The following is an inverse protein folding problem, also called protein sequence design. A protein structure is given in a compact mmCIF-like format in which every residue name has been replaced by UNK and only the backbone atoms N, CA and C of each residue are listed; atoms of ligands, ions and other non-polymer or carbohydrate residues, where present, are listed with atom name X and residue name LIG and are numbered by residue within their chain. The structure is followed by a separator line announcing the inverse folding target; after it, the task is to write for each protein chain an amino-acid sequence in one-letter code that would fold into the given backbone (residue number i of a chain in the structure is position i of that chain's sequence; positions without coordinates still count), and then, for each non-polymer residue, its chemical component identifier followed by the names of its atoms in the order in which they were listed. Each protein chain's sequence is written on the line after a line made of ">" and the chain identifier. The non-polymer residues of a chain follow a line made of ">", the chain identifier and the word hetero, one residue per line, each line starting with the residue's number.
data_IF_395184961338
#
_entry.id   IF_395184961338
#
_cell.length_a   1.000
_cell.length_b   1.000
_cell.length_c   1.000
_cell.angle_alpha   90.00
_cell.angle_beta   90.00
_cell.angle_gamma   90.00
#
_symmetry.space_group_name_H-M   'P 1'
#
loop_
_entity.id
_entity.type
_entity.pdbx_description
1 polymer ?
#
# COMPACT_ATOMS: atom_id res chain seq x y z
N UNK A 1 -2.82 -5.42 -72.63
CA UNK A 1 -4.03 -6.05 -71.93
C UNK A 1 -2.97 -6.39 -70.35
N UNK A 2 -3.18 -5.56 -69.96
CA UNK A 2 -2.08 -5.16 -68.64
C UNK A 2 -2.82 -5.80 -67.59
N UNK A 3 -2.87 -7.00 -66.51
CA UNK A 3 -3.67 -7.11 -65.42
C UNK A 3 -2.64 -6.98 -64.33
N UNK A 4 -3.20 -5.50 -63.55
CA UNK A 4 -2.86 -4.96 -62.49
C UNK A 4 -3.35 -5.97 -61.64
N UNK A 5 -2.71 -7.35 -60.25
CA UNK A 5 -2.78 -7.90 -59.54
C UNK A 5 -2.92 -6.45 -58.52
N UNK A 6 -4.02 -6.57 -57.68
CA UNK A 6 -3.91 -5.81 -56.50
C UNK A 6 -3.96 -7.00 -54.92
N UNK A 7 -2.74 -6.73 -54.14
CA UNK A 7 -1.76 -7.27 -53.05
C UNK A 7 -2.96 -6.77 -52.18
N UNK A 8 -3.81 -7.58 -51.44
CA UNK A 8 -4.74 -7.12 -50.34
C UNK A 8 -3.77 -7.96 -49.00
N UNK A 9 -3.71 -6.32 -48.10
CA UNK A 9 -3.05 -6.59 -46.90
C UNK A 9 -3.67 -6.65 -46.36
N UNK A 10 -3.68 -7.79 -45.64
CA UNK A 10 -4.60 -8.31 -44.57
C UNK A 10 -3.86 -8.21 -43.32
N UNK A 11 -4.15 -6.85 -42.63
CA UNK A 11 -3.47 -6.68 -41.32
C UNK A 11 -4.30 -6.93 -40.58
N UNK A 12 -3.78 -8.28 -39.52
CA UNK A 12 -4.31 -8.70 -38.51
C UNK A 12 -4.04 -7.29 -36.89
N UNK A 13 -5.37 -7.19 -37.17
CA UNK A 13 -5.56 -6.39 -35.72
C UNK A 13 -5.41 -7.10 -34.74
N UNK A 14 -4.37 -7.30 -33.44
CA UNK A 14 -4.12 -7.48 -32.34
C UNK A 14 -5.28 -7.03 -31.85
N UNK A 15 -6.70 -8.08 -31.06
CA UNK A 15 -7.94 -7.68 -30.46
C UNK A 15 -7.77 -7.24 -29.60
N UNK A 16 -7.95 -6.49 -28.42
CA UNK A 16 -7.83 -6.16 -27.37
C UNK A 16 -9.03 -7.27 -26.70
N UNK A 17 -8.13 -8.21 -25.94
CA UNK A 17 -8.36 -9.38 -25.04
C UNK A 17 -9.97 -9.02 -23.99
N UNK A 18 -11.22 -9.74 -24.56
CA UNK A 18 -12.30 -9.70 -23.45
C UNK A 18 -11.64 -9.44 -22.03
N UNK A 19 -12.18 -8.74 -21.49
CA UNK A 19 -11.84 -8.78 -20.27
C UNK A 19 -12.27 -10.80 -19.34
N UNK A 20 -11.53 -11.21 -19.76
CA UNK A 20 -11.39 -12.55 -19.39
C UNK A 20 -11.98 -12.98 -17.69
N UNK A 21 -12.93 -13.36 -17.59
CA UNK A 21 -13.55 -14.51 -16.34
C UNK A 21 -12.00 -15.02 -15.68
N UNK A 22 -11.06 -14.12 -14.73
CA UNK A 22 -9.98 -14.67 -14.15
C UNK A 22 -10.86 -16.08 -13.24
N UNK A 23 -10.39 -17.03 -13.83
CA UNK A 23 -10.77 -18.36 -13.52
C UNK A 23 -9.65 -18.45 -12.01
N UNK A 24 -10.00 -18.87 -10.80
CA UNK A 24 -9.26 -19.52 -9.63
C UNK A 24 -8.56 -20.40 -9.75
N UNK A 25 -7.41 -19.86 -10.18
CA UNK A 25 -6.18 -21.22 -10.62
C UNK A 25 -4.66 -21.12 -9.69
N UNK A 26 -4.69 -22.58 -8.58
CA UNK A 26 -3.53 -22.42 -7.97
C UNK A 26 -2.72 -22.13 -8.91
N UNK A 27 -2.32 -22.90 -10.24
CA UNK A 27 -1.15 -23.10 -10.69
C UNK A 27 -0.90 -21.34 -11.39
N UNK A 28 -1.78 -20.69 -11.57
CA UNK A 28 -1.28 -19.78 -11.95
C UNK A 28 -1.01 -18.63 -11.37
N UNK A 29 -1.77 -18.94 -9.60
CA UNK A 29 -0.77 -18.21 -8.62
C UNK A 29 0.14 -18.27 -8.34
N UNK A 30 0.85 -19.84 -8.57
CA UNK A 30 2.10 -19.86 -8.11
C UNK A 30 2.89 -19.91 -9.50
N UNK A 31 2.27 -19.48 -10.81
CA UNK A 31 3.42 -18.84 -11.85
C UNK A 31 3.71 -17.28 -11.41
N UNK A 32 2.56 -16.65 -11.39
CA UNK A 32 2.65 -14.97 -10.87
C UNK A 32 3.40 -14.86 -9.69
N UNK A 33 4.11 -15.59 -8.56
CA UNK A 33 4.40 -15.57 -7.73
C UNK A 33 6.06 -15.86 -7.72
N UNK A 34 6.28 -16.82 -8.71
CA UNK A 34 7.43 -17.61 -8.94
C UNK A 34 8.68 -16.16 -10.41
N UNK A 35 7.42 -15.78 -10.83
CA UNK A 35 7.79 -14.64 -11.96
C UNK A 35 8.21 -13.48 -11.27
N UNK A 36 7.35 -13.28 -10.22
CA UNK A 36 7.24 -11.88 -9.53
C UNK A 36 8.93 -11.84 -8.44
N UNK A 37 8.89 -12.87 -7.67
CA UNK A 37 9.99 -13.95 -6.66
C UNK A 37 11.51 -13.37 -8.22
N UNK A 38 11.12 -14.06 -9.13
CA UNK A 38 12.19 -13.83 -9.74
C UNK A 38 13.02 -12.61 -10.32
N UNK A 39 12.07 -12.18 -10.57
CA UNK A 39 12.02 -10.21 -11.28
C UNK A 39 12.73 -9.62 -9.61
N UNK A 40 12.01 -9.68 -8.59
CA UNK A 40 12.68 -9.04 -7.42
C UNK A 40 14.10 -8.99 -7.24
N UNK A 41 14.54 -10.59 -7.12
CA UNK A 41 15.64 -11.22 -6.98
C UNK A 41 16.47 -10.40 -8.26
N UNK A 42 16.52 -9.82 -9.51
CA UNK A 42 17.26 -10.15 -10.09
C UNK A 42 17.95 -8.54 -9.53
N UNK A 43 19.48 -8.45 -9.44
CA UNK A 43 19.29 -7.05 -9.12
C UNK A 43 19.55 -6.22 -10.22
N UNK A 44 18.96 -5.08 -9.64
CA UNK A 44 18.33 -4.23 -10.96
C UNK A 44 20.06 -3.15 -11.13
N UNK A 45 20.91 -3.09 -11.00
CA UNK A 45 22.15 -2.31 -11.32
C UNK A 45 22.43 -2.51 -12.59
N UNK A 46 21.88 -4.09 -13.25
CA UNK A 46 22.38 -4.06 -14.75
C UNK A 46 21.56 -3.68 -15.59
N UNK A 47 20.72 -3.34 -15.49
CA UNK A 47 18.96 -2.64 -16.64
C UNK A 47 19.49 -1.38 -17.13
N UNK A 48 19.78 -1.46 -18.29
CA UNK A 48 19.39 0.22 -19.08
C UNK A 48 18.43 0.18 -19.77
N UNK A 49 17.58 1.72 -19.56
CA UNK A 49 16.44 2.03 -20.24
C UNK A 49 15.67 1.63 -20.63
N UNK A 50 15.52 0.58 -21.83
CA UNK A 50 13.59 -0.08 -22.40
C UNK A 50 13.55 -1.59 -21.54
N UNK A 51 14.78 -2.14 -21.25
CA UNK A 51 14.66 -3.15 -20.11
C UNK A 51 14.34 -3.14 -19.14
N UNK A 52 14.36 -1.77 -18.36
CA UNK A 52 14.15 -1.27 -16.68
C UNK A 52 12.58 -1.40 -16.88
N UNK A 53 11.67 -0.71 -18.20
CA UNK A 53 10.45 -0.28 -18.43
C UNK A 53 9.84 -1.53 -18.06
N UNK A 54 10.03 -2.74 -19.10
CA UNK A 54 9.77 -4.04 -19.49
C UNK A 54 9.55 -4.82 -17.86
N UNK A 55 10.71 -4.82 -17.48
CA UNK A 55 11.21 -5.58 -16.15
C UNK A 55 9.71 -4.68 -15.22
N UNK A 56 9.64 -3.47 -14.54
CA UNK A 56 9.01 -2.57 -14.14
C UNK A 56 7.18 -3.30 -14.44
N UNK A 57 7.01 -3.55 -15.73
CA UNK A 57 5.67 -3.67 -15.89
C UNK A 57 5.17 -4.60 -16.21
N UNK A 58 6.02 -5.67 -15.92
CA UNK A 58 6.10 -7.38 -16.11
C UNK A 58 5.92 -7.00 -14.05
N UNK A 59 6.34 -6.77 -13.61
CA UNK A 59 6.46 -6.55 -11.83
C UNK A 59 5.43 -6.53 -11.21
N UNK A 60 4.47 -5.23 -11.95
CA UNK A 60 3.15 -4.96 -11.88
C UNK A 60 2.45 -5.70 -12.19
N UNK A 61 2.47 -6.02 -13.12
CA UNK A 61 0.85 -7.18 -13.85
C UNK A 61 0.97 -8.63 -13.39
N UNK A 62 1.97 -9.06 -12.45
CA UNK A 62 2.64 -10.51 -11.82
C UNK A 62 2.22 -10.22 -10.58
N UNK A 63 2.49 -8.51 -9.82
CA UNK A 63 1.93 -8.18 -8.65
C UNK A 63 0.59 -8.36 -8.86
N UNK A 64 0.18 -8.13 -9.82
CA UNK A 64 -1.62 -7.44 -9.67
C UNK A 64 -2.08 -8.92 -10.00
N UNK A 65 -1.65 -10.14 -10.73
CA UNK A 65 -1.73 -11.25 -10.92
C UNK A 65 -2.25 -12.02 -9.07
N UNK A 66 -0.62 -11.90 -8.54
CA UNK A 66 -0.56 -12.85 -7.00
C UNK A 66 -1.94 -12.33 -6.16
N UNK A 67 -2.08 -11.08 -6.23
CA UNK A 67 -3.05 -10.10 -5.53
C UNK A 67 -4.38 -10.71 -5.66
N UNK A 68 -4.31 -10.77 -6.63
CA UNK A 68 -5.89 -11.44 -7.25
C UNK A 68 -6.25 -12.93 -6.71
N UNK A 69 -5.17 -13.73 -6.83
CA UNK A 69 -5.08 -14.92 -6.85
C UNK A 69 -4.92 -15.30 -5.31
N UNK A 70 -4.23 -14.91 -4.60
CA UNK A 70 -4.35 -14.73 -2.88
C UNK A 70 -5.65 -14.45 -2.64
N UNK A 71 -6.31 -13.23 -3.11
CA UNK A 71 -7.50 -13.04 -2.25
C UNK A 71 -8.83 -13.69 -2.45
N UNK A 72 -8.60 -14.63 -3.57
CA UNK A 72 -9.87 -15.35 -4.10
C UNK A 72 -9.74 -16.53 -4.13
N UNK A 73 -8.33 -17.36 -4.20
CA UNK A 73 -8.26 -18.63 -4.20
C UNK A 73 -7.52 -19.39 -3.22
N UNK A 74 -6.78 -18.67 -2.44
CA UNK A 74 -5.28 -19.28 -1.25
C UNK A 74 -5.83 -19.25 0.27
N UNK A 75 -5.96 -20.25 0.88
CA UNK A 75 -5.90 -20.35 1.72
C UNK A 75 -5.11 -19.37 2.87
N UNK A 76 -5.68 -18.93 4.19
CA UNK A 76 -4.93 -17.80 4.89
C UNK A 76 -3.26 -18.26 4.85
N UNK A 77 -2.90 -19.44 5.33
CA UNK A 77 -1.68 -19.53 5.22
C UNK A 77 -0.61 -19.30 3.93
N UNK A 78 -1.48 -19.55 2.81
CA UNK A 78 -0.84 -18.57 1.82
C UNK A 78 -1.16 -17.80 1.43
N UNK A 79 -2.21 -17.08 1.76
CA UNK A 79 -2.49 -15.35 1.56
C UNK A 79 -1.15 -14.86 1.84
N UNK A 80 -0.69 -15.31 3.67
CA UNK A 80 0.49 -14.90 4.52
C UNK A 80 1.38 -14.95 3.33
N UNK A 81 1.91 -15.90 3.17
CA UNK A 81 3.23 -16.65 2.50
C UNK A 81 3.56 -15.28 1.00
N UNK A 82 2.01 -15.23 0.43
CA UNK A 82 2.21 -14.34 -1.03
C UNK A 82 1.94 -12.60 -0.68
N UNK A 83 1.07 -12.32 0.41
CA UNK A 83 1.62 -11.10 1.24
C UNK A 83 2.93 -10.68 1.23
N UNK A 84 4.20 -11.18 1.68
CA UNK A 84 5.26 -11.51 1.79
C UNK A 84 6.09 -11.35 0.41
N UNK A 85 5.80 -11.88 -0.72
CA UNK A 85 6.28 -11.69 -1.96
C UNK A 85 5.49 -10.25 -2.37
N UNK A 86 4.36 -10.12 -1.83
CA UNK A 86 3.91 -8.77 -2.84
C UNK A 86 4.25 -7.40 -1.96
N UNK A 87 4.90 -7.27 -0.70
CA UNK A 87 5.66 -6.54 0.22
C UNK A 87 7.22 -6.89 -0.62
N UNK A 88 7.47 -7.45 -0.62
CA UNK A 88 9.12 -7.58 -1.36
C UNK A 88 8.88 -6.66 -2.62
N UNK A 89 7.79 -7.31 -3.96
CA UNK A 89 7.69 -6.94 -5.32
C UNK A 89 7.22 -4.91 -4.93
N UNK A 90 6.40 -4.48 -3.83
CA UNK A 90 6.32 -3.13 -4.10
C UNK A 90 7.51 -1.99 -3.39
N UNK A 91 8.02 -3.06 -2.30
CA UNK A 91 9.81 -2.67 -2.35
C UNK A 91 10.42 -2.18 -3.49
N UNK A 92 10.73 -3.40 -3.98
CA UNK A 92 11.79 -3.57 -5.31
C UNK A 92 10.77 -2.09 -6.64
N UNK A 93 9.49 -1.96 -6.55
CA UNK A 93 9.00 -0.92 -7.64
C UNK A 93 9.20 0.52 -6.96
N UNK A 94 8.94 0.40 -5.48
CA UNK A 94 9.49 1.60 -5.14
C UNK A 94 10.69 2.31 -5.39
N UNK A 95 11.99 1.57 -5.50
CA UNK A 95 13.00 1.25 -5.35
C UNK A 95 13.69 1.39 -6.91
N UNK A 96 13.02 1.05 -8.21
CA UNK A 96 13.56 0.71 -8.92
C UNK A 96 12.61 1.11 -10.03
N UNK A 97 11.72 1.45 -10.03
CA UNK A 97 10.53 1.51 -11.18
C UNK A 97 9.66 2.84 -10.82
N UNK A 98 9.41 3.11 -9.59
CA UNK A 98 8.77 4.23 -8.87
C UNK A 98 9.80 5.98 -8.50
N UNK A 99 10.90 5.91 -9.11
CA UNK A 99 12.11 6.68 -8.87
C UNK A 99 11.23 8.53 -8.96
N UNK A 100 10.38 8.56 -10.04
CA UNK A 100 10.12 9.72 -9.96
C UNK A 100 8.63 10.06 -9.15
N UNK A 101 8.34 8.90 -7.75
CA UNK A 101 7.08 8.96 -7.00
C UNK A 101 6.32 8.05 -7.57
N UNK A 102 6.54 7.36 -9.06
CA UNK A 102 4.79 6.53 -9.21
C UNK A 102 3.63 7.11 -9.10
N UNK A 103 2.62 6.05 -8.34
CA UNK A 103 1.44 6.28 -8.20
C UNK A 103 1.24 7.72 -7.26
N UNK A 104 2.08 7.99 -6.59
CA UNK A 104 2.08 9.55 -5.97
C UNK A 104 2.26 10.49 -6.44
N UNK A 105 2.87 10.93 -7.89
CA UNK A 105 2.73 11.94 -8.19
C UNK A 105 1.65 11.76 -9.31
N UNK A 106 1.56 10.73 -9.82
CA UNK A 106 0.31 10.52 -11.10
C UNK A 106 -0.75 11.29 -10.41
N UNK A 107 -1.66 12.12 -11.70
CA UNK A 107 -2.45 12.97 -11.53
C UNK A 107 -4.09 11.68 -11.22
N UNK A 108 -3.74 10.51 -11.88
CA UNK A 108 -4.76 9.98 -11.85
C UNK A 108 -4.86 9.84 -10.12
N UNK A 109 -4.06 9.77 -9.46
CA UNK A 109 -4.83 9.18 -7.91
C UNK A 109 -4.79 10.13 -7.02
N UNK A 110 -4.47 11.23 -7.56
CA UNK A 110 -4.88 12.78 -6.97
C UNK A 110 -6.19 12.85 -7.37
N UNK A 111 -6.65 12.88 -8.14
CA UNK A 111 -8.69 13.51 -8.60
C UNK A 111 -9.14 13.46 -7.32
N UNK A 112 -10.28 13.80 -7.05
CA UNK A 112 -11.38 14.20 -6.51
C UNK A 112 -11.77 12.74 -6.56
N UNK A 113 -12.90 12.44 -7.27
CA UNK A 113 -12.88 10.95 -7.29
C UNK A 113 -12.45 10.07 -6.44
N UNK A 114 -11.45 10.16 -6.69
CA UNK A 114 -10.27 9.15 -6.22
C UNK A 114 -10.16 9.11 -4.21
N UNK A 115 -10.15 10.45 -4.31
CA UNK A 115 -9.93 10.62 -2.55
C UNK A 115 -11.39 10.65 -2.19
N UNK A 116 -12.46 11.35 -2.95
CA UNK A 116 -13.98 10.71 -1.99
C UNK A 116 -14.18 8.72 -2.30
N UNK A 117 -13.63 7.93 -2.91
CA UNK A 117 -13.21 6.49 -2.03
C UNK A 117 -12.41 6.51 -1.35
N UNK A 118 -11.36 7.13 -1.01
CA UNK A 118 -10.48 7.03 -0.32
C UNK A 118 -10.95 7.43 1.33
N UNK A 119 -11.67 8.34 1.02
CA UNK A 119 -12.65 9.20 2.28
C UNK A 119 -13.59 8.30 2.76
N UNK A 120 -14.43 7.67 1.61
CA UNK A 120 -15.44 6.72 2.09
C UNK A 120 -14.93 5.75 2.47
N UNK A 121 -13.99 4.79 2.29
CA UNK A 121 -13.34 3.80 3.00
C UNK A 121 -12.94 3.99 4.69
N UNK A 122 -11.80 5.08 4.31
CA UNK A 122 -11.33 5.65 5.83
C UNK A 122 -12.86 5.70 7.11
N UNK A 123 -13.90 6.40 6.60
CA UNK A 123 -15.02 6.74 7.10
C UNK A 123 -15.91 5.33 7.63
N UNK A 124 -15.54 4.32 7.38
CA UNK A 124 -16.25 2.86 7.48
C UNK A 124 -14.97 2.23 8.18
N UNK A 125 -13.82 2.10 7.55
CA UNK A 125 -12.38 1.48 8.81
C UNK A 125 -12.30 1.77 10.17
N UNK A 126 -14.03 2.09 10.89
CA UNK A 126 -14.14 2.06 12.36
C UNK A 126 -14.40 0.75 12.97
N UNK A 127 -14.89 -0.12 12.16
CA UNK A 127 -15.95 -1.28 12.39
C UNK A 127 -14.95 -2.33 12.71
N UNK A 128 -14.09 -2.55 14.01
CA UNK A 128 -13.32 -3.68 14.21
C UNK A 128 -13.43 -4.84 13.83
N UNK A 129 -14.00 -5.74 13.43
CA UNK A 129 -14.38 -6.69 12.75
C UNK A 129 -13.96 -6.97 11.24
N UNK A 130 -13.20 -8.17 11.59
CA UNK A 130 -12.51 -8.01 10.26
C UNK A 130 -13.67 -8.67 8.97
N UNK A 131 -14.56 -8.59 9.01
CA UNK A 131 -15.93 -8.48 8.01
C UNK A 131 -16.00 -7.48 7.40
N UNK A 132 -15.86 -6.58 7.95
CA UNK A 132 -16.69 -5.15 7.83
C UNK A 132 -15.78 -4.13 6.98
N UNK A 133 -14.38 -4.84 7.48
CA UNK A 133 -12.77 -4.19 6.75
C UNK A 133 -12.87 -4.97 5.26
N UNK A 134 -12.97 -5.91 5.11
CA UNK A 134 -13.03 -6.53 3.48
C UNK A 134 -14.23 -6.04 2.65
N UNK A 135 -15.43 -6.08 3.28
CA UNK A 135 -16.64 -5.68 2.51
C UNK A 135 -16.35 -3.69 2.30
N UNK A 136 -15.80 -3.15 3.37
CA UNK A 136 -15.41 -1.54 3.06
C UNK A 136 -14.03 -1.44 1.99
N UNK A 137 -13.55 -2.74 1.87
CA UNK A 137 -12.16 -2.56 1.35
C UNK A 137 -12.74 -2.98 -0.88
N UNK A 138 -13.18 -3.87 -0.31
CA UNK A 138 -13.94 -4.39 -1.98
C UNK A 138 -14.80 -3.36 -2.63
N UNK A 139 -15.67 -2.58 -1.46
CA UNK A 139 -16.35 -1.14 -2.00
C UNK A 139 -15.43 -0.30 -2.39
N UNK A 140 -14.49 -0.10 -1.69
CA UNK A 140 -13.39 0.71 -1.84
C UNK A 140 -12.53 0.58 -3.31
N UNK A 141 -12.13 -0.58 -3.82
CA UNK A 141 -11.35 -1.11 -4.21
C UNK A 141 -12.10 -1.32 -5.83
N UNK A 142 -13.42 -1.42 -6.24
CA UNK A 142 -14.56 -1.20 -6.95
C UNK A 142 -14.44 0.41 -7.66
N UNK A 143 -14.94 1.40 -6.33
CA UNK A 143 -14.97 2.48 -6.70
C UNK A 143 -13.61 3.15 -7.42
N UNK A 144 -12.33 2.66 -6.67
CA UNK A 144 -10.99 3.63 -7.52
C UNK A 144 -10.98 2.69 -8.86
N UNK A 145 -10.67 1.57 -9.06
CA UNK A 145 -10.75 0.81 -10.78
C UNK A 145 -11.45 1.52 -11.53
N UNK A 146 -12.87 1.48 -10.75
CA UNK A 146 -13.82 2.19 -12.27
C UNK A 146 -13.50 3.98 -12.57
N UNK A 147 -13.40 4.63 -11.49
CA UNK A 147 -12.66 5.88 -11.50
C UNK A 147 -10.90 5.61 -12.51
N UNK A 148 -10.44 5.27 -12.22
CA UNK A 148 -9.50 4.78 -12.90
C UNK A 148 -9.67 4.07 -14.17
N UNK A 149 -10.62 3.46 -15.00
CA UNK A 149 -10.65 2.84 -16.10
C UNK A 149 -11.34 3.93 -16.74
N UNK A 150 -12.36 4.89 -15.74
CA UNK A 150 -12.85 6.05 -16.79
C UNK A 150 -11.75 7.35 -16.81
N UNK A 151 -10.72 7.17 -16.25
CA UNK A 151 -10.17 8.72 -16.11
C UNK A 151 -8.40 8.77 -16.46
N UNK A 152 -7.94 7.15 -16.56
CA UNK A 152 -6.66 7.21 -15.99
C UNK A 152 -6.24 6.68 -17.15
N UNK A 153 -4.96 6.70 -17.58
CA UNK A 153 -3.98 6.05 -18.94
C UNK A 153 -4.02 4.84 -18.71
N UNK A 154 -4.03 3.66 -19.58
CA UNK A 154 -3.72 2.54 -19.29
C UNK A 154 -2.62 1.99 -18.09
N UNK A 155 -1.19 3.02 -18.67
CA UNK A 155 -0.16 2.83 -17.95
C UNK A 155 -0.30 3.26 -16.18
N UNK A 156 -1.13 4.60 -16.27
CA UNK A 156 -1.53 4.60 -14.72
C UNK A 156 -2.19 3.82 -13.74
N UNK A 157 -3.15 2.99 -14.57
CA UNK A 157 -3.84 2.15 -14.35
C UNK A 157 -3.18 0.74 -13.44
N UNK A 158 -2.01 0.61 -14.34
CA UNK A 158 -1.05 -0.89 -14.21
C UNK A 158 -0.31 -0.69 -12.66
N UNK A 159 -0.63 0.81 -12.13
CA UNK A 159 0.07 1.34 -10.98
C UNK A 159 -1.18 1.61 -9.54
N UNK A 160 -2.41 0.80 -10.37
CA UNK A 160 -3.36 0.52 -8.82
C UNK A 160 -3.06 -0.63 -8.40
N UNK A 161 -2.39 -1.18 -8.60
CA UNK A 161 -1.93 -2.67 -7.70
C UNK A 161 -1.07 -1.84 -6.34
N UNK A 162 -0.03 -1.55 -7.23
CA UNK A 162 0.86 -0.36 -5.84
C UNK A 162 0.15 0.38 -4.87
N UNK A 163 -0.99 1.54 -5.63
CA UNK A 163 -1.84 2.23 -4.91
C UNK A 163 -2.95 1.53 -3.61
N UNK A 164 -2.97 0.27 -4.27
CA UNK A 164 -4.04 -0.73 -3.10
C UNK A 164 -2.80 -0.64 -1.93
N UNK A 165 -2.20 -1.75 -2.18
CA UNK A 165 -0.97 -1.89 -1.10
C UNK A 165 -0.48 -0.98 -0.47
N UNK A 166 -0.33 0.76 -0.61
CA UNK A 166 0.02 1.47 0.28
C UNK A 166 -1.33 1.84 0.95
N UNK A 167 -3.03 1.73 0.70
CA UNK A 167 -4.01 2.36 0.91
C UNK A 167 -4.98 1.46 2.20
N UNK A 168 -4.71 -0.21 1.83
CA UNK A 168 -5.32 -0.93 2.05
C UNK A 168 -4.58 -2.28 2.98
N UNK A 169 -3.35 -2.06 2.87
CA UNK A 169 -2.25 -2.94 3.33
C UNK A 169 -2.44 -4.72 3.01
N UNK A 170 -2.97 -5.63 4.36
CA UNK A 170 -2.87 -6.88 4.05
C UNK A 170 -4.41 -6.90 3.58
N UNK A 171 -5.26 -5.98 3.75
CA UNK A 171 -6.68 -6.59 3.33
C UNK A 171 -6.84 -6.21 1.15
N UNK A 172 -5.54 -5.82 1.08
CA UNK A 172 -5.08 -6.18 -0.87
C UNK A 172 -5.28 -7.36 -1.57
N UNK A 173 -4.76 -8.44 -0.42
CA UNK A 173 -4.61 -9.70 -0.92
C UNK A 173 -5.28 -10.21 -0.10
N UNK A 174 -5.69 -10.26 0.94
CA UNK A 174 -6.74 -11.07 1.91
C UNK A 174 -8.54 -11.13 1.51
N UNK A 175 -8.43 -9.48 0.91
CA UNK A 175 -10.00 -9.55 1.19
C UNK A 175 -10.45 -9.47 -1.03
N UNK A 176 -10.90 -11.01 -1.31
CA UNK A 176 -11.33 -11.00 -2.11
C UNK A 176 -12.61 -10.52 -2.91
N UNK A 177 -13.28 -10.65 -4.36
CA UNK A 177 -14.43 -10.26 -4.27
C UNK A 177 -15.31 -11.26 -3.73
N UNK A 178 -15.30 -10.94 -2.43
CA UNK A 178 -16.34 -11.51 -1.28
C UNK A 178 -17.35 -12.47 -1.81
N UNK A 179 -16.92 -13.91 -0.77
CA UNK A 179 -17.76 -14.87 -2.11
C UNK A 179 -18.78 -15.37 -1.11
N UNK A 180 -19.72 -14.55 -0.68
CA UNK A 180 -21.24 -14.15 -0.40
C UNK A 180 -21.27 -14.53 -1.93
N UNK A 181 -20.96 -14.15 -3.26
CA UNK A 181 -21.59 -14.69 -4.84
C UNK A 181 -21.13 -15.83 -5.07
N UNK A 182 -19.93 -16.29 -4.76
CA UNK A 182 -19.36 -17.45 -4.53
C UNK A 182 -19.64 -18.68 -4.06
N UNK A 183 -20.14 -18.68 -2.44
CA UNK A 183 -20.82 -19.81 -1.54
C UNK A 183 -22.20 -20.07 -1.54
N UNK A 184 -22.94 -19.21 -2.04
CA UNK A 184 -24.79 -19.64 -2.45
C UNK A 184 -24.61 -20.63 -3.71
N UNK A 185 -23.21 -21.25 -4.31
CA UNK A 185 -23.25 -22.29 -5.05
C UNK A 185 -23.21 -23.37 -4.40
N UNK A 186 -22.30 -23.21 -3.45
CA UNK A 186 -22.03 -24.89 -2.68
C UNK A 186 -22.84 -25.13 -1.17
N UNK A 187 -23.40 -24.26 -0.84
CA UNK A 187 -25.28 -24.64 0.57
C UNK A 187 -26.03 -25.26 -0.35
N UNK A 188 -25.74 -25.00 -1.84
CA UNK A 188 -27.02 -26.13 -2.83
C UNK A 188 -26.80 -27.61 -2.43
N UNK A 189 -26.15 -28.17 -3.14
CA UNK A 189 -25.42 -29.47 -2.62
C UNK A 189 -25.47 -29.72 -1.21
N UNK A 190 -25.27 -29.38 0.19
CA UNK A 190 -25.49 -30.07 1.34
C UNK A 190 -27.02 -30.03 2.01
N UNK A 191 -27.99 -30.28 0.89
CA UNK A 191 -29.13 -30.53 1.56
C UNK A 191 -29.96 -31.45 0.53
N UNK A 192 -29.95 -32.49 0.25
CA UNK A 192 -30.79 -33.81 -0.19
C UNK A 192 -29.64 -35.14 0.19
N UNK A 193 -30.06 -35.60 0.89
CA UNK A 193 -30.82 -36.39 1.85
C UNK A 193 -30.89 -37.96 1.75
N UNK A 194 -30.94 -38.38 3.01
CA UNK A 194 -31.44 -39.72 3.24
C UNK A 194 -32.06 -40.10 4.12
N UNK A 195 -32.85 -40.35 4.14
CA UNK A 195 -34.21 -40.58 4.72
C UNK A 195 -34.06 -41.53 5.74
N UNK A 196 -34.91 -41.47 6.99
CA UNK A 196 -35.05 -42.40 7.92
C UNK A 196 -35.81 -42.16 9.55
N UNK A 197 -36.97 -42.00 9.44
CA UNK A 197 -37.78 -43.06 10.72
C UNK A 197 -37.96 -41.77 11.59
N UNK A 198 -39.60 -42.45 12.01
CA UNK A 198 -40.35 -42.10 13.30
C UNK A 198 -40.83 -40.82 13.77
N UNK A 199 -42.21 -40.35 12.95
CA UNK A 199 -42.76 -39.52 13.56
C UNK A 199 -43.33 -40.25 15.11
N UNK A 200 -43.95 -39.81 15.94
CA UNK A 200 -45.14 -39.75 16.31
C UNK A 200 -45.79 -38.13 16.61
N UNK A 201 -47.12 -38.26 16.38
CA UNK A 201 -48.72 -37.35 16.31
C UNK A 201 -48.77 -36.28 17.08
N UNK A 202 -48.97 -34.82 16.41
CA UNK A 202 -50.34 -34.86 17.28
C UNK A 202 -50.54 -33.19 16.12
N UNK A 203 -52.43 -33.26 16.26
CA UNK A 203 -53.01 -32.57 15.46
C UNK A 203 -52.84 -31.34 15.80
N UNK A 204 -53.33 -30.22 14.72
CA UNK A 204 -53.17 -29.17 14.74
C UNK A 204 -53.96 -28.30 13.03
N UNK A 205 -55.11 -28.31 13.41
CA UNK A 205 -55.76 -28.26 12.07
C UNK A 205 -55.98 -26.09 12.02
N UNK A 206 -55.81 -25.86 10.80
CA UNK A 206 -55.89 -24.45 10.56
C UNK A 206 -55.55 -24.07 8.49
N UNK A 207 -56.64 -24.12 8.34
CA UNK A 207 -56.70 -23.64 6.82
C UNK A 207 -56.83 -22.48 6.52
N UNK A 208 -56.44 -21.67 5.93
CA UNK A 208 -56.70 -20.20 5.17
C UNK A 208 -55.83 -20.43 3.73
N UNK A 209 -56.84 -20.35 2.84
CA UNK A 209 -56.26 -20.13 1.17
C UNK A 209 -55.83 -18.12 0.86
N UNK A 210 -55.56 -18.58 -0.71
CA UNK A 210 -55.63 -17.39 -1.88
C UNK A 210 -54.58 -16.03 -1.39
N UNK A 211 -53.12 -15.63 -2.50
CA UNK A 211 -53.45 -15.76 -3.96
C UNK A 211 -52.46 -15.88 -4.71
N UNK A 212 -52.49 -16.22 -5.56
CA UNK A 212 -51.68 -16.07 -7.11
C UNK A 212 -51.19 -14.95 -7.42
N UNK A 213 -50.03 -15.47 -8.59
CA UNK A 213 -49.48 -14.60 -9.65
C UNK A 213 -48.68 -13.62 -9.30
N UNK A 214 -47.30 -14.34 -10.05
CA UNK A 214 -45.97 -13.26 -10.60
C UNK A 214 -45.12 -14.00 -11.03
N UNK A 215 -45.57 -13.35 -12.70
CA UNK A 215 -44.75 -13.71 -14.09
C UNK A 215 -43.33 -13.28 -13.65
N UNK A 216 -42.74 -13.62 -14.21
CA UNK A 216 -41.37 -13.17 -14.25
C UNK A 216 -41.07 -13.56 -15.81
N UNK A 217 -41.14 -12.82 -16.76
CA UNK A 217 -40.08 -12.71 -17.73
C UNK A 217 -38.92 -12.71 -17.91
N UNK A 218 -38.39 -13.20 -18.46
CA UNK A 218 -36.32 -13.22 -18.39
C UNK A 218 -36.56 -12.53 -20.11
N UNK A 219 -35.97 -11.64 -19.91
CA UNK A 219 -35.64 -10.64 -20.89
C UNK A 219 -34.48 -9.65 -20.70
N UNK A 220 -33.31 -9.73 -20.87
CA UNK A 220 -32.82 -8.85 -21.28
C UNK A 220 -31.12 -8.47 -21.54
N UNK A 221 -30.92 -8.82 -23.20
CA UNK A 221 -29.31 -8.86 -23.49
C UNK A 221 -29.16 -7.92 -23.54
N UNK A 222 -27.45 -7.35 -22.62
CA UNK A 222 -26.66 -6.31 -22.92
C UNK A 222 -26.59 -6.10 -24.38
N UNK A 223 -26.55 -4.92 -25.04
CA UNK A 223 -26.80 -4.21 -25.82
C UNK A 223 -25.63 -2.92 -25.33
N UNK A 224 -24.28 -2.83 -26.31
CA UNK A 224 -23.46 -2.15 -26.16
C UNK A 224 -23.71 -1.02 -27.66
N UNK A 225 -23.93 0.12 -27.24
CA UNK A 225 -24.45 1.27 -28.65
C UNK A 225 -22.75 1.76 -29.10
N UNK A 226 -22.28 1.21 -30.22
CA UNK A 226 -21.17 1.84 -31.06
C UNK A 226 -21.35 3.58 -30.87
N UNK A 227 -20.45 4.13 -30.72
CA UNK A 227 -20.73 5.49 -31.48
C UNK A 227 -18.94 5.88 -32.07
N UNK A 228 -18.96 5.62 -33.35
CA UNK A 228 -18.29 6.26 -34.50
C UNK A 228 -18.85 7.96 -34.42
N UNK A 229 -17.56 9.03 -34.17
CA UNK A 229 -17.37 10.34 -34.80
C UNK A 229 -16.19 10.79 -35.37
N UNK A 230 -15.82 10.42 -36.26
CA UNK A 230 -15.11 11.55 -36.92
C UNK A 230 -14.70 13.09 -37.38
N UNK A 231 -14.40 13.65 -36.51
CA UNK A 231 -14.23 15.00 -37.30
C UNK A 231 -12.65 15.38 -37.20
N UNK A 232 -12.45 16.16 -38.08
CA UNK A 232 -11.40 16.28 -38.71
C UNK A 232 -10.93 18.32 -39.08
N UNK A 233 -10.40 18.70 -38.43
CA UNK A 233 -10.25 20.31 -38.95
C UNK A 233 -9.57 20.84 -37.79
N UNK A 234 -8.38 21.97 -37.85
CA UNK A 234 -7.52 22.89 -38.58
C UNK A 234 -6.65 23.15 -38.21
N UNK A 235 -5.42 23.08 -39.02
CA UNK A 235 -4.34 24.19 -38.69
C UNK A 235 -4.38 25.38 -38.89
N UNK A 236 -4.35 26.26 -37.91
CA UNK A 236 -3.29 27.52 -37.93
C UNK A 236 -2.44 27.78 -36.78
N UNK A 237 -1.75 29.39 -36.76
CA UNK A 237 -0.47 29.60 -36.18
C UNK A 237 -0.44 30.63 -35.09
N UNK A 238 0.93 30.34 -34.55
CA UNK A 238 1.49 31.68 -33.76
C UNK A 238 0.62 32.32 -33.03
N UNK A 239 1.57 32.14 -31.40
CA UNK A 239 1.42 33.92 -31.04
C UNK A 239 2.51 33.74 -29.35
N UNK A 240 3.45 33.89 -29.91
CA UNK A 240 4.48 33.80 -29.05
C UNK A 240 4.29 35.45 -27.84
N UNK A 241 3.75 35.16 -26.93
CA UNK A 241 4.17 36.04 -25.58
C UNK A 241 4.56 34.73 -24.06
N UNK A 242 5.50 35.53 -23.47
CA UNK A 242 5.76 36.01 -22.22
C UNK A 242 6.07 34.59 -21.15
N UNK A 243 7.70 34.83 -21.35
CA UNK A 243 8.46 34.07 -20.23
C UNK A 243 8.50 35.11 -19.63
N UNK A 244 7.53 34.82 -18.12
CA UNK A 244 7.77 35.28 -16.83
C UNK A 244 7.60 34.15 -15.91
N UNK A 245 8.94 34.86 -14.90
CA UNK A 245 9.39 34.15 -13.85
C UNK A 245 8.67 33.29 -13.20
N UNK A 246 8.95 32.26 -13.45
CA UNK A 246 8.65 31.05 -11.97
C UNK A 246 9.96 30.54 -11.91
N UNK A 247 10.91 31.61 -10.85
CA UNK A 247 12.13 31.27 -10.49
C UNK A 247 11.96 31.40 -8.77
N UNK A 248 10.71 30.69 -8.08
CA UNK A 248 10.93 30.85 -6.41
C UNK A 248 11.22 29.37 -6.13
N UNK A 249 10.22 28.58 -6.95
CA UNK A 249 10.24 27.14 -6.92
C UNK A 249 11.56 25.91 -6.80
N UNK A 250 12.36 26.26 -7.60
CA UNK A 250 13.49 25.69 -7.98
C UNK A 250 14.66 25.60 -6.84
N UNK A 251 14.81 27.42 -6.28
CA UNK A 251 15.79 27.62 -5.37
C UNK A 251 15.01 26.57 -3.74
N UNK A 252 13.89 26.51 -3.93
CA UNK A 252 13.13 25.57 -2.48
C UNK A 252 14.05 24.23 -2.72
N UNK A 253 13.39 23.37 -3.71
CA UNK A 253 14.06 22.35 -3.78
C UNK A 253 15.58 21.91 -3.76
N UNK A 254 16.59 22.93 -4.32
CA UNK A 254 17.74 22.41 -3.79
C UNK A 254 18.75 22.63 -2.59
N UNK A 255 17.62 23.51 -1.73
CA UNK A 255 18.29 23.61 -0.26
C UNK A 255 17.92 22.54 0.43
N UNK A 256 16.71 21.43 0.26
CA UNK A 256 16.37 20.75 0.93
C UNK A 256 17.55 19.44 0.65
N UNK A 257 17.51 19.75 -0.42
CA UNK A 257 18.56 18.71 -0.71
C UNK A 257 19.95 18.94 0.04
N UNK A 258 20.55 19.98 0.11
CA UNK A 258 21.67 19.87 0.87
C UNK A 258 21.47 19.62 2.28
N UNK A 259 20.55 20.24 2.99
CA UNK A 259 20.01 19.55 4.49
C UNK A 259 20.32 18.46 4.67
N UNK A 260 19.81 17.45 3.68
CA UNK A 260 19.62 16.38 4.00
C UNK A 260 20.83 15.62 3.91
N UNK A 261 21.62 15.68 2.89
CA UNK A 261 23.20 15.64 2.89
C UNK A 261 23.95 15.87 3.97
N UNK A 262 23.77 16.96 4.76
CA UNK A 262 24.37 16.78 5.70
C UNK A 262 24.19 16.17 7.47
N UNK A 263 22.85 15.99 7.46
CA UNK A 263 21.66 15.79 8.06
C UNK A 263 22.19 13.81 8.27
N UNK A 264 22.08 13.48 6.84
CA UNK A 264 22.56 11.85 6.78
C UNK A 264 23.24 11.40 7.62
N UNK A 265 24.61 11.66 8.16
CA UNK A 265 25.61 10.85 9.19
C UNK A 265 24.73 11.32 10.36
N UNK A 266 24.42 11.75 10.37
CA UNK A 266 23.61 11.83 12.54
C UNK A 266 22.49 11.17 12.16
N UNK A 267 21.61 11.56 11.22
CA UNK A 267 20.33 9.95 11.04
C UNK A 267 21.32 8.86 11.44
N UNK A 268 22.38 8.32 10.53
CA UNK A 268 22.82 7.03 10.70
C UNK A 268 23.18 6.92 11.91
N UNK A 269 23.97 7.61 13.35
CA UNK A 269 23.79 7.75 13.92
C UNK A 269 23.06 7.02 14.93
N UNK A 270 22.18 7.81 14.75
CA UNK A 270 20.93 7.90 15.11
C UNK A 270 20.00 6.53 14.83
N UNK A 271 20.25 6.07 13.68
CA UNK A 271 20.04 4.56 13.32
C UNK A 271 20.64 3.34 14.16
N UNK A 272 21.65 3.81 13.79
CA UNK A 272 22.62 2.62 14.80
C UNK A 272 22.27 2.49 16.50
N UNK A 273 22.23 3.51 16.69
CA UNK A 273 21.68 3.52 18.15
C UNK A 273 20.43 2.86 18.47
N UNK A 274 19.45 3.01 17.30
CA UNK A 274 17.87 2.62 17.99
C UNK A 274 18.27 1.01 17.54
N UNK A 275 19.01 0.71 16.22
CA UNK A 275 19.27 -1.13 16.10
C UNK A 275 20.10 -1.55 17.41
N UNK A 276 20.81 -0.92 17.81
CA UNK A 276 21.58 -1.82 19.08
C UNK A 276 20.47 -1.43 20.53
N UNK A 277 19.66 -0.98 19.84
CA UNK A 277 18.83 -0.59 21.72
C UNK A 277 17.34 -2.07 21.39
N UNK A 278 17.00 -1.80 20.02
CA UNK A 278 16.16 -2.75 19.08
C UNK A 278 16.58 -4.09 19.68
N UNK A 279 18.08 -4.45 19.15
CA UNK A 279 19.08 -5.83 19.26
C UNK A 279 19.18 -5.96 21.31
N UNK A 280 19.02 -5.44 22.02
CA UNK A 280 19.15 -5.44 23.34
C UNK A 280 17.46 -5.87 23.66
N UNK A 281 16.79 -4.98 23.14
CA UNK A 281 15.26 -5.46 23.79
C UNK A 281 14.79 -6.97 23.44
N UNK A 282 15.47 -7.62 22.55
CA UNK A 282 15.36 -9.28 22.15
C UNK A 282 15.67 -10.14 23.06
N UNK A 283 16.20 -9.67 24.60
CA UNK A 283 16.60 -10.23 25.70
C UNK A 283 15.40 -10.02 26.44
N UNK A 284 14.88 -9.14 26.47
CA UNK A 284 13.58 -9.34 27.22
C UNK A 284 12.26 -10.06 26.83
N UNK A 285 11.37 -10.45 28.10
CA UNK A 285 10.51 -11.32 28.07
C UNK A 285 9.22 -10.39 26.94
N UNK A 286 8.36 -10.94 26.28
CA UNK A 286 7.37 -10.69 25.21
C UNK A 286 6.98 -9.08 25.64
N UNK A 287 6.28 -8.87 26.88
CA UNK A 287 5.61 -7.46 26.92
C UNK A 287 6.65 -6.42 27.11
N UNK A 288 7.74 -6.76 28.32
CA UNK A 288 9.35 -5.86 28.25
C UNK A 288 9.76 -5.76 27.00
N UNK A 289 9.64 -6.89 25.87
CA UNK A 289 10.74 -6.81 25.11
C UNK A 289 9.48 -5.35 23.76
N UNK A 290 8.25 -5.76 23.75
CA UNK A 290 7.39 -4.37 22.96
C UNK A 290 7.28 -3.29 23.80
N UNK A 291 7.44 -2.71 24.94
CA UNK A 291 7.87 -2.03 25.58
C UNK A 291 9.43 -1.23 25.06
N UNK A 292 10.54 -2.26 25.41
CA UNK A 292 11.74 -1.76 25.18
C UNK A 292 11.53 -1.24 23.32
N UNK A 293 11.33 -2.25 22.56
CA UNK A 293 11.34 -1.59 21.61
C UNK A 293 10.22 -0.27 20.82
N UNK A 294 9.52 -0.48 21.77
CA UNK A 294 9.02 0.69 21.24
C UNK A 294 9.32 2.25 22.04
N UNK A 295 10.03 2.13 22.99
CA UNK A 295 11.17 3.45 23.75
C UNK A 295 12.27 3.62 22.66
N UNK A 296 12.74 2.81 22.24
CA UNK A 296 13.58 2.15 21.51
C UNK A 296 12.98 3.76 20.35
N UNK A 297 11.87 3.15 19.67
CA UNK A 297 11.55 3.89 18.68
C UNK A 297 11.39 5.54 18.35
N UNK A 298 10.93 5.61 19.95
CA UNK A 298 10.94 7.14 20.33
C UNK A 298 11.70 8.07 20.23
N UNK A 299 12.71 7.21 21.26
CA UNK A 299 13.85 7.60 20.98
C UNK A 299 14.58 7.93 19.87
N UNK A 300 14.39 7.04 18.87
CA UNK A 300 15.02 7.34 17.57
C UNK A 300 14.08 8.74 16.87
N UNK A 301 13.02 8.59 17.04
CA UNK A 301 12.10 9.93 16.43
C UNK A 301 12.82 11.02 17.10
N UNK A 302 13.33 11.27 18.23
CA UNK A 302 13.44 12.48 19.28
C UNK A 302 14.85 12.90 18.43
N UNK A 303 15.64 11.61 18.54
CA UNK A 303 17.25 11.91 18.12
C UNK A 303 17.30 12.58 16.65
N UNK A 304 16.17 12.18 15.34
CA UNK A 304 16.37 12.72 14.29
C UNK A 304 15.96 14.03 14.56
N UNK A 305 14.32 14.15 15.70
CA UNK A 305 14.42 15.48 15.03
C UNK A 305 14.67 16.45 15.79
N UNK A 306 15.90 16.05 16.68
CA UNK A 306 17.59 17.31 16.96
C UNK A 306 18.01 17.48 16.07
N UNK A 307 18.97 16.61 15.12
CA UNK A 307 19.43 16.23 13.97
C UNK A 307 19.06 17.38 13.13
N UNK A 308 17.52 17.49 12.53
CA UNK A 308 17.12 17.78 11.67
C UNK A 308 16.84 19.19 12.27
N UNK A 309 16.75 19.79 13.33
CA UNK A 309 16.58 20.79 13.55
C UNK A 309 17.64 21.68 13.63
N UNK A 310 18.87 20.99 13.83
CA UNK A 310 20.15 21.50 14.24
C UNK A 310 20.49 21.82 12.95
N UNK A 311 20.88 20.92 12.13
CA UNK A 311 21.54 21.19 10.40
C UNK A 311 20.65 21.62 9.42
N UNK A 312 19.87 21.16 9.80
CA UNK A 312 18.40 21.88 8.79
C UNK A 312 17.47 22.84 9.38
N UNK A 313 17.96 23.56 10.08
CA UNK A 313 17.23 25.04 10.71
C UNK A 313 16.78 26.13 9.29
N UNK A 314 17.40 26.25 8.73
CA UNK A 314 17.36 27.23 7.44
C UNK A 314 16.14 26.25 6.36
N UNK A 315 15.43 25.11 6.64
CA UNK A 315 14.83 24.37 5.61
C UNK A 315 13.32 24.91 6.08
N UNK A 316 13.37 25.09 7.31
CA UNK A 316 11.83 25.93 7.82
C UNK A 316 10.86 24.60 8.35
N UNK A 317 10.46 24.47 9.63
CA UNK A 317 9.85 23.53 10.32
C UNK A 317 8.82 22.32 9.24
N UNK A 318 7.92 23.11 8.35
CA UNK A 318 6.96 22.07 7.48
C UNK A 318 8.35 20.61 6.76
N UNK A 319 9.49 21.21 6.19
CA UNK A 319 10.21 20.46 5.54
C UNK A 319 10.53 19.21 6.82
N UNK A 320 11.35 19.89 8.05
CA UNK A 320 11.70 18.88 8.97
C UNK A 320 10.27 18.04 9.42
N UNK A 321 9.32 18.40 9.41
CA UNK A 321 8.19 17.54 9.82
C UNK A 321 8.13 16.35 8.70
N UNK A 322 7.88 16.87 7.35
CA UNK A 322 7.91 16.22 6.29
C UNK A 322 8.69 14.48 6.35
N UNK A 323 10.40 15.27 6.41
CA UNK A 323 11.45 14.60 6.57
C UNK A 323 11.45 13.08 7.88
N UNK A 324 10.58 13.85 9.14
CA UNK A 324 10.26 13.35 10.27
C UNK A 324 9.20 11.93 9.96
N UNK A 325 8.62 13.08 9.16
CA UNK A 325 7.03 11.69 8.63
C UNK A 325 7.61 11.05 8.23
N UNK A 326 8.29 11.16 7.43
CA UNK A 326 8.68 10.05 6.37
C UNK A 326 9.71 8.68 6.70
N UNK A 327 10.06 9.30 7.55
CA UNK A 327 11.26 8.39 8.33
C UNK A 327 10.64 7.56 9.33
N UNK A 328 9.75 8.04 10.17
CA UNK A 328 9.58 7.20 11.34
C UNK A 328 7.98 6.89 10.83
N UNK A 329 7.16 7.13 9.93
CA UNK A 329 6.01 6.89 10.08
C UNK A 329 5.80 5.07 10.21
N UNK A 330 6.34 4.26 9.26
CA UNK A 330 6.20 2.95 9.94
C UNK A 330 6.50 2.16 10.87
N UNK A 331 7.12 3.01 11.96
CA UNK A 331 7.87 2.60 12.93
C UNK A 331 6.93 3.56 14.33
N UNK A 332 5.87 4.27 13.68
CA UNK A 332 4.66 5.21 14.62
C UNK A 332 3.36 4.28 14.71
N UNK A 333 3.19 3.14 13.76
CA UNK A 333 2.10 2.46 13.62
C UNK A 333 1.80 1.41 14.98
N UNK A 334 2.85 1.18 15.13
CA UNK A 334 3.35 -0.32 16.42
C UNK A 334 3.45 -0.04 17.61
N UNK A 335 3.32 1.25 18.16
CA UNK A 335 3.87 1.98 19.07
C UNK A 335 3.04 3.08 19.52
N UNK A 336 2.05 3.12 18.86
CA UNK A 336 1.08 4.03 19.14
C UNK A 336 0.43 4.38 20.71
N UNK A 337 0.18 3.09 21.76
CA UNK A 337 -0.34 3.17 22.67
C UNK A 337 1.27 3.25 23.80
N UNK A 338 2.50 3.60 23.57
CA UNK A 338 3.62 4.13 24.01
C UNK A 338 3.60 5.29 24.22
N UNK A 339 4.12 6.20 25.12
CA UNK A 339 4.36 7.67 25.74
C UNK A 339 5.50 7.72 25.83
N UNK A 340 5.91 9.37 26.10
CA UNK A 340 7.10 8.87 26.66
C UNK A 340 7.47 8.87 28.37
N UNK A 341 6.13 9.13 28.84
CA UNK A 341 5.78 8.43 30.62
C UNK A 341 6.38 7.16 30.94
N UNK A 342 5.13 6.13 29.65
CA UNK A 342 5.65 5.23 29.73
C UNK A 342 6.93 4.48 29.63
N UNK A 343 7.52 5.56 28.82
CA UNK A 343 9.28 5.04 28.75
C UNK A 343 10.16 5.47 29.88
N UNK A 344 9.35 6.42 30.39
CA UNK A 344 10.56 7.04 31.44
C UNK A 344 10.64 5.89 32.99
N UNK A 345 10.17 5.34 32.76
CA UNK A 345 9.80 4.22 33.93
C UNK A 345 10.71 3.62 34.54
N UNK A 346 12.13 2.94 33.81
CA UNK A 346 13.11 2.43 33.98
C UNK A 346 15.09 3.18 34.01
N UNK A 347 14.72 4.30 33.85
CA UNK A 347 16.13 4.97 34.21
C UNK A 347 17.20 5.63 35.16
N UNK A 348 15.82 5.18 36.39
CA UNK A 348 16.73 5.41 37.72
C UNK A 348 17.77 4.60 38.37
N UNK A 349 18.25 3.50 37.61
CA UNK A 349 18.76 2.61 38.38
C UNK A 349 20.52 2.40 37.82
N UNK A 350 20.91 3.23 37.26
CA UNK A 350 22.44 3.34 36.60
C UNK A 350 23.12 4.54 36.38
N UNK A 351 22.50 5.64 36.08
CA UNK A 351 22.81 6.71 35.64
C UNK A 351 23.33 7.86 37.24
N UNK A 352 22.84 7.48 38.18
CA UNK A 352 22.62 8.37 39.07
C UNK A 352 23.71 8.55 40.48
N UNK A 353 24.57 7.59 40.17
CA UNK A 353 26.14 7.35 40.58
C UNK A 353 27.00 7.92 40.10
N UNK A 354 27.01 8.24 39.05
CA UNK A 354 28.35 8.64 38.46
C UNK A 354 28.38 10.61 38.55
N UNK A 355 27.61 11.06 38.55
CA UNK A 355 27.03 12.45 38.69
C UNK A 355 26.89 12.88 40.41
N UNK A 356 26.90 12.17 40.94
CA UNK A 356 27.23 12.29 42.87
C UNK A 356 28.60 12.38 43.25
N UNK A 357 29.24 11.48 42.19
CA UNK A 357 31.02 11.13 42.62
C UNK A 357 31.48 12.05 42.22
N UNK A 358 31.31 13.25 40.89
CA UNK A 358 31.72 14.18 40.01
C UNK A 358 31.71 15.62 41.11
N UNK A 359 30.78 15.75 42.00
CA UNK A 359 30.35 16.59 42.86
C UNK A 359 31.22 16.67 44.56
N UNK A 360 31.41 15.46 44.53
CA UNK A 360 31.96 15.00 45.86
C UNK A 360 33.40 15.32 45.67
N UNK A 361 33.93 15.45 44.41
CA UNK A 361 35.47 15.39 44.39
C UNK A 361 35.90 17.08 44.21
N UNK A 362 35.13 17.68 43.44
CA UNK A 362 35.03 19.29 43.59
C UNK A 362 35.18 19.65 44.55
N UNK A 363 34.75 19.74 45.18
CA UNK A 363 34.34 19.89 47.04
C UNK A 363 35.44 19.67 47.74
N UNK A 364 35.66 18.45 47.58
CA UNK A 364 37.12 17.85 48.56
C UNK A 364 38.66 18.79 48.10
N UNK A 365 38.40 19.46 46.84
CA UNK A 365 39.44 20.41 46.74
C UNK A 365 39.29 21.67 46.87
N UNK A 366 38.54 22.27 47.41
CA UNK A 366 38.17 23.23 47.58
C UNK A 366 38.67 23.69 49.47
N UNK A 367 38.51 22.50 49.93
CA UNK A 367 38.86 22.67 51.54
C UNK A 367 40.30 22.63 51.93
N UNK A 368 40.91 21.85 51.18
CA UNK A 368 42.23 21.55 51.75
C UNK A 368 43.46 22.07 51.07
N UNK A 369 43.39 23.60 51.65
CA UNK A 369 44.59 24.65 51.39
C UNK A 369 44.47 25.48 52.81
N UNK A 370 44.88 25.31 53.43
CA UNK A 370 44.76 26.02 54.66
C UNK A 370 44.96 25.60 56.02
N UNK A 371 46.51 24.64 56.16
CA UNK A 371 47.07 24.51 57.18
C UNK A 371 48.18 24.06 57.33
N UNK A 372 49.18 25.23 57.81
CA UNK A 372 50.66 25.42 58.42
C UNK A 372 51.90 26.20 56.93
#
# INVERSE_FOLDING_TARGET
>A
MTLCKRVIVVTRYAGAVPAMCQTCSLERAAQCRDDLMRQVRQESRSFRGQEIANLCRSARDNMACLMWHSANCQSRDQQDKSGDVILSAKSFLDRSCDLDGGWRVSRCFQYDDVKQCEANFVAGGKASIVSDSCRSYVAFKRCVKDVAGRRCSVEEERQLSSYLVDRARELSWQCGASSGEARDVHSIYRSGGSPGGYAPYTQGVGVITVIQNGVSRANNGCHCPTKDTLHRGTVAPTVLAAARSKIPAQRKQEKNSYCMLRASEYIQDCSREHQKRQYNARRYHSDDRVRETCCATLAYRECIKVVLHDQCRDAGSSVIDNILYQQTRELDYECRDFNAYRCSGCVTGASGAVLLATVAMALARTFGFGSS
#
